data_IF_317896944680
#
_entry.id   IF_317896944680
#
_cell.length_a   1.000
_cell.length_b   1.000
_cell.length_c   1.000
_cell.angle_alpha   90.00
_cell.angle_beta   90.00
_cell.angle_gamma   90.00
#
_symmetry.space_group_name_H-M   'P 1'
#
loop_
_entity.id
_entity.type
_entity.pdbx_description
1 polymer ?
#
# COMPACT_ATOMS: atom_id res chain seq x y z
N UNK A 24 -55.99 20.75 39.03
CA UNK A 24 -56.89 21.09 40.18
C UNK A 24 -56.49 20.25 41.38
N UNK A 25 -55.18 20.15 41.60
CA UNK A 25 -54.63 19.37 42.71
C UNK A 25 -55.16 19.83 44.07
N UNK A 26 -54.46 20.79 44.68
CA UNK A 26 -54.85 21.32 45.99
C UNK A 26 -56.04 22.27 45.87
N UNK A 27 -56.84 22.05 44.83
CA UNK A 27 -58.01 22.89 44.57
C UNK A 27 -59.23 22.07 44.10
N UNK A 28 -59.06 20.76 43.91
CA UNK A 28 -60.15 19.91 43.46
C UNK A 28 -61.30 19.95 44.47
N UNK A 29 -61.08 19.38 45.64
CA UNK A 29 -62.09 19.39 46.68
C UNK A 29 -62.29 20.84 47.10
N UNK A 30 -61.29 21.67 46.81
CA UNK A 30 -61.35 23.09 47.12
C UNK A 30 -62.38 23.68 46.17
N UNK A 31 -61.91 24.17 45.03
CA UNK A 31 -62.75 24.74 44.00
C UNK A 31 -63.41 23.62 43.19
N UNK A 32 -64.64 23.28 43.56
CA UNK A 32 -65.36 22.23 42.86
C UNK A 32 -65.95 21.18 43.78
N UNK A 33 -65.93 21.43 45.08
CA UNK A 33 -66.49 20.49 46.04
C UNK A 33 -68.03 20.51 46.00
N UNK A 34 -68.59 20.83 44.84
CA UNK A 34 -70.04 20.84 44.71
C UNK A 34 -70.49 19.39 44.80
N UNK A 35 -69.57 18.48 44.44
CA UNK A 35 -69.80 17.04 44.45
C UNK A 35 -70.20 16.55 45.84
N UNK A 36 -70.05 17.42 46.83
CA UNK A 36 -70.42 17.08 48.19
C UNK A 36 -71.80 17.71 48.40
N UNK A 37 -71.99 18.93 47.89
CA UNK A 37 -73.26 19.61 47.99
C UNK A 37 -74.34 18.72 47.35
N UNK A 38 -73.97 18.07 46.25
CA UNK A 38 -74.90 17.19 45.56
C UNK A 38 -75.20 15.98 46.43
N UNK A 39 -74.36 15.76 47.44
CA UNK A 39 -74.54 14.64 48.34
C UNK A 39 -75.64 14.90 49.34
N UNK A 40 -75.90 16.18 49.60
CA UNK A 40 -76.94 16.58 50.55
C UNK A 40 -78.32 16.57 49.89
N UNK A 41 -78.40 17.09 48.66
CA UNK A 41 -79.66 17.11 47.91
C UNK A 41 -80.23 15.68 47.86
N UNK A 42 -79.38 14.76 47.39
CA UNK A 42 -79.73 13.34 47.25
C UNK A 42 -80.22 12.69 48.54
N UNK A 43 -79.49 12.93 49.64
CA UNK A 43 -79.85 12.39 50.95
C UNK A 43 -81.22 12.90 51.35
N UNK A 44 -81.43 14.20 51.17
CA UNK A 44 -82.72 14.78 51.51
C UNK A 44 -83.75 14.12 50.64
N UNK A 45 -83.40 13.92 49.37
CA UNK A 45 -84.29 13.26 48.44
C UNK A 45 -84.57 11.81 48.88
N UNK A 46 -83.56 11.12 49.40
CA UNK A 46 -83.74 9.75 49.87
C UNK A 46 -84.62 9.69 51.10
N UNK A 47 -84.60 10.76 51.89
CA UNK A 47 -85.42 10.82 53.08
C UNK A 47 -86.90 10.90 52.73
N UNK A 48 -87.25 11.83 51.84
CA UNK A 48 -88.64 12.03 51.40
C UNK A 48 -89.18 10.84 50.60
N UNK A 49 -88.26 10.12 49.96
CA UNK A 49 -88.58 8.93 49.18
C UNK A 49 -89.18 7.88 50.14
N UNK A 50 -88.55 7.69 51.30
CA UNK A 50 -89.03 6.73 52.30
C UNK A 50 -90.36 7.15 52.94
N UNK A 51 -90.45 8.43 53.27
CA UNK A 51 -91.64 9.00 53.89
C UNK A 51 -92.86 8.87 52.96
N UNK A 52 -92.70 9.27 51.69
CA UNK A 52 -93.77 9.18 50.70
C UNK A 52 -94.28 7.74 50.59
N UNK A 53 -93.33 6.81 50.64
CA UNK A 53 -93.60 5.38 50.59
C UNK A 53 -94.31 4.93 51.86
N UNK A 54 -93.69 5.17 53.01
CA UNK A 54 -94.35 4.78 54.25
C UNK A 54 -95.76 5.34 54.22
N UNK A 55 -95.86 6.63 53.86
CA UNK A 55 -97.15 7.34 53.77
C UNK A 55 -98.08 6.70 52.72
N UNK A 56 -97.49 6.20 51.64
CA UNK A 56 -98.26 5.54 50.59
C UNK A 56 -98.91 4.26 51.17
N UNK A 57 -98.18 3.55 52.02
CA UNK A 57 -98.67 2.32 52.66
C UNK A 57 -99.69 2.65 53.75
N UNK A 58 -99.39 3.67 54.55
CA UNK A 58 -100.29 4.11 55.62
C UNK A 58 -101.65 4.40 55.01
N UNK A 59 -101.68 5.28 54.00
CA UNK A 59 -102.92 5.65 53.30
C UNK A 59 -103.69 4.41 52.89
N UNK A 60 -102.97 3.43 52.38
CA UNK A 60 -103.55 2.16 51.94
C UNK A 60 -104.32 1.40 53.02
N UNK A 61 -103.82 1.41 54.25
CA UNK A 61 -104.50 0.70 55.33
C UNK A 61 -105.78 1.40 55.78
N UNK A 62 -105.92 2.68 55.43
CA UNK A 62 -107.09 3.47 55.80
C UNK A 62 -108.34 2.98 55.07
N UNK A 63 -108.18 2.72 53.78
CA UNK A 63 -109.28 2.23 52.98
C UNK A 63 -109.88 0.99 53.65
N UNK A 64 -109.03 -0.02 53.86
CA UNK A 64 -109.46 -1.26 54.48
C UNK A 64 -110.19 -0.96 55.79
N UNK A 65 -109.54 -0.15 56.63
CA UNK A 65 -110.05 0.29 57.93
C UNK A 65 -111.43 0.95 57.80
N UNK A 66 -111.63 1.71 56.72
CA UNK A 66 -112.92 2.34 56.41
C UNK A 66 -113.85 1.24 55.90
N UNK A 67 -113.30 0.45 54.97
CA UNK A 67 -113.99 -0.67 54.30
C UNK A 67 -114.58 -1.71 55.24
N UNK A 68 -113.82 -2.08 56.26
CA UNK A 68 -114.27 -3.05 57.25
C UNK A 68 -115.32 -2.40 58.16
N UNK A 69 -115.17 -1.10 58.35
CA UNK A 69 -116.09 -0.34 59.20
C UNK A 69 -117.41 -0.04 58.46
N UNK A 70 -117.31 0.36 57.20
CA UNK A 70 -118.50 0.65 56.40
C UNK A 70 -119.40 -0.57 56.28
N UNK A 71 -118.80 -1.75 56.37
CA UNK A 71 -119.52 -3.02 56.22
C UNK A 71 -119.71 -3.83 57.51
N UNK A 72 -119.31 -3.27 58.65
CA UNK A 72 -119.47 -3.94 59.95
C UNK A 72 -120.88 -3.83 60.56
N UNK A 73 -121.38 -4.92 61.11
CA UNK A 73 -122.72 -4.94 61.72
C UNK A 73 -122.62 -5.19 63.23
N UNK A 74 -123.47 -4.50 64.00
CA UNK A 74 -123.44 -4.64 65.44
C UNK A 74 -124.70 -5.23 66.04
N UNK A 75 -125.43 -6.00 65.25
CA UNK A 75 -126.66 -6.63 65.75
C UNK A 75 -126.58 -8.14 65.74
N UNK A 76 -125.37 -8.69 65.66
CA UNK A 76 -125.23 -10.15 65.64
C UNK A 76 -125.35 -10.77 64.25
N UNK A 77 -126.07 -10.10 63.35
CA UNK A 77 -126.24 -10.60 62.00
C UNK A 77 -125.10 -10.11 61.12
N UNK A 78 -124.92 -10.75 59.98
CA UNK A 78 -123.84 -10.38 59.06
C UNK A 78 -124.10 -10.89 57.62
N UNK A 79 -123.86 -10.00 56.66
CA UNK A 79 -124.00 -10.29 55.24
C UNK A 79 -122.64 -9.98 54.65
N UNK A 80 -121.98 -11.01 54.15
CA UNK A 80 -120.66 -10.84 53.57
C UNK A 80 -120.74 -10.95 52.06
N UNK A 81 -119.83 -10.25 51.39
CA UNK A 81 -119.80 -10.21 49.94
C UNK A 81 -118.45 -10.59 49.36
N UNK A 82 -118.50 -11.52 48.41
CA UNK A 82 -117.31 -12.03 47.75
C UNK A 82 -117.41 -11.83 46.25
N UNK A 83 -116.61 -10.91 45.74
CA UNK A 83 -116.59 -10.60 44.32
C UNK A 83 -115.43 -11.39 43.73
N UNK A 84 -115.46 -11.57 42.42
CA UNK A 84 -114.43 -12.33 41.68
C UNK A 84 -114.40 -13.81 42.01
N UNK A 85 -115.55 -14.39 42.32
CA UNK A 85 -115.59 -15.81 42.65
C UNK A 85 -114.71 -16.65 41.73
N UNK A 86 -114.77 -16.39 40.42
CA UNK A 86 -113.96 -17.13 39.49
C UNK A 86 -112.48 -16.87 39.73
N UNK A 87 -112.02 -15.63 39.55
CA UNK A 87 -110.59 -15.34 39.75
C UNK A 87 -110.20 -15.70 41.17
N UNK A 88 -111.20 -15.84 42.04
CA UNK A 88 -110.96 -16.17 43.44
C UNK A 88 -111.05 -17.68 43.64
N UNK A 89 -111.83 -18.35 42.80
CA UNK A 89 -111.99 -19.79 42.90
C UNK A 89 -110.78 -20.44 42.28
N UNK A 90 -110.34 -19.91 41.13
CA UNK A 90 -109.18 -20.44 40.44
C UNK A 90 -107.90 -20.41 41.25
N UNK A 91 -107.84 -19.50 42.23
CA UNK A 91 -106.66 -19.39 43.08
C UNK A 91 -106.72 -20.45 44.19
N UNK A 92 -107.93 -20.90 44.53
CA UNK A 92 -108.11 -21.92 45.56
C UNK A 92 -107.56 -23.26 45.02
N UNK A 93 -107.93 -23.55 43.78
CA UNK A 93 -107.49 -24.76 43.07
C UNK A 93 -105.97 -24.74 42.86
N UNK A 94 -105.43 -23.60 42.45
CA UNK A 94 -103.99 -23.46 42.21
C UNK A 94 -103.26 -23.04 43.49
N UNK A 95 -103.90 -23.29 44.63
CA UNK A 95 -103.32 -22.96 45.92
C UNK A 95 -102.62 -21.62 46.04
N UNK A 96 -103.23 -20.56 45.52
CA UNK A 96 -102.66 -19.20 45.63
C UNK A 96 -103.28 -18.47 46.82
N UNK A 97 -104.40 -19.01 47.31
CA UNK A 97 -105.14 -18.47 48.44
C UNK A 97 -106.27 -19.44 48.79
N UNK A 98 -105.97 -20.38 49.69
CA UNK A 98 -106.92 -21.42 50.10
C UNK A 98 -108.22 -20.98 50.77
N UNK A 99 -108.17 -19.88 51.52
CA UNK A 99 -109.36 -19.37 52.21
C UNK A 99 -109.50 -17.87 52.14
N UNK A 100 -110.68 -17.39 52.54
CA UNK A 100 -111.02 -15.96 52.57
C UNK A 100 -111.70 -15.67 53.90
N UNK A 101 -111.42 -14.51 54.49
CA UNK A 101 -112.06 -14.14 55.74
C UNK A 101 -113.03 -12.97 55.50
N UNK A 102 -114.08 -12.88 56.31
CA UNK A 102 -115.05 -11.80 56.17
C UNK A 102 -114.68 -10.63 57.07
N UNK A 103 -115.41 -9.52 56.92
CA UNK A 103 -115.18 -8.33 57.73
C UNK A 103 -115.62 -8.69 59.14
N UNK A 104 -114.96 -8.15 60.16
CA UNK A 104 -115.42 -8.53 61.50
C UNK A 104 -116.84 -8.02 61.74
N UNK A 105 -117.51 -8.57 62.74
CA UNK A 105 -118.85 -8.14 63.10
C UNK A 105 -119.14 -8.48 64.56
N UNK A 106 -120.21 -7.94 65.12
CA UNK A 106 -120.51 -8.15 66.53
C UNK A 106 -121.97 -8.51 66.84
N UNK A 107 -122.22 -8.74 68.12
CA UNK A 107 -123.55 -9.08 68.65
C UNK A 107 -124.08 -7.79 69.29
N UNK A 108 -123.16 -6.88 69.57
CA UNK A 108 -123.50 -5.61 70.19
C UNK A 108 -122.35 -4.64 70.02
N UNK A 109 -122.54 -3.40 70.46
CA UNK A 109 -121.50 -2.39 70.33
C UNK A 109 -120.21 -2.73 71.07
N UNK A 110 -120.36 -3.45 72.18
CA UNK A 110 -119.21 -3.86 73.00
C UNK A 110 -119.30 -5.38 73.30
N UNK A 111 -119.98 -6.12 72.42
CA UNK A 111 -120.15 -7.55 72.61
C UNK A 111 -119.11 -8.43 71.94
N UNK A 112 -119.43 -9.72 71.80
CA UNK A 112 -118.52 -10.66 71.18
C UNK A 112 -118.14 -10.23 69.76
N UNK A 113 -116.84 -10.24 69.45
CA UNK A 113 -116.33 -9.91 68.12
C UNK A 113 -116.24 -11.22 67.35
N UNK A 114 -116.51 -11.19 66.05
CA UNK A 114 -116.48 -12.42 65.28
C UNK A 114 -116.12 -12.17 63.83
N UNK A 115 -116.58 -13.08 62.97
CA UNK A 115 -116.36 -13.07 61.51
C UNK A 115 -116.45 -14.52 61.04
N UNK A 116 -116.35 -14.71 59.71
CA UNK A 116 -116.44 -16.04 59.13
C UNK A 116 -115.27 -16.34 58.19
N UNK A 117 -115.01 -17.63 58.01
CA UNK A 117 -113.93 -18.08 57.13
C UNK A 117 -114.46 -18.95 56.02
N UNK A 118 -113.92 -18.79 54.82
CA UNK A 118 -114.37 -19.58 53.67
C UNK A 118 -113.23 -20.17 52.85
N UNK A 119 -113.58 -21.22 52.10
CA UNK A 119 -112.65 -21.90 51.22
C UNK A 119 -113.46 -22.11 49.95
N UNK A 120 -113.12 -21.34 48.91
CA UNK A 120 -113.83 -21.42 47.63
C UNK A 120 -113.68 -22.79 46.98
N UNK A 121 -112.55 -23.47 47.23
CA UNK A 121 -112.38 -24.81 46.67
C UNK A 121 -112.32 -25.84 47.79
N UNK A 122 -113.24 -25.72 48.74
CA UNK A 122 -113.33 -26.63 49.86
C UNK A 122 -112.04 -26.88 50.62
N UNK A 123 -112.13 -27.75 51.63
CA UNK A 123 -111.02 -28.13 52.48
C UNK A 123 -111.53 -29.28 53.34
N UNK A 124 -110.63 -30.10 53.87
CA UNK A 124 -111.08 -31.22 54.70
C UNK A 124 -111.88 -32.23 53.93
N UNK A 125 -112.96 -32.74 54.51
CA UNK A 125 -113.77 -33.75 53.81
C UNK A 125 -114.53 -33.26 52.57
N UNK A 126 -114.80 -31.96 52.52
CA UNK A 126 -115.49 -31.40 51.36
C UNK A 126 -114.52 -30.75 50.37
N UNK A 127 -113.23 -30.99 50.54
CA UNK A 127 -112.22 -30.41 49.66
C UNK A 127 -112.33 -30.80 48.18
N UNK A 128 -112.19 -29.79 47.32
CA UNK A 128 -112.25 -29.99 45.89
C UNK A 128 -113.64 -30.28 45.35
N UNK A 129 -114.59 -30.52 46.24
CA UNK A 129 -115.95 -30.84 45.80
C UNK A 129 -117.04 -30.03 46.53
N UNK A 130 -116.62 -29.13 47.41
CA UNK A 130 -117.56 -28.34 48.20
C UNK A 130 -117.07 -26.92 48.46
N UNK A 131 -117.89 -26.19 49.22
CA UNK A 131 -117.59 -24.83 49.67
C UNK A 131 -117.46 -24.96 51.18
N UNK A 132 -116.37 -24.42 51.71
CA UNK A 132 -116.11 -24.48 53.13
C UNK A 132 -116.50 -23.17 53.84
N UNK A 133 -117.28 -23.26 54.91
CA UNK A 133 -117.68 -22.06 55.64
C UNK A 133 -117.60 -22.25 57.16
N UNK A 134 -116.65 -21.55 57.79
CA UNK A 134 -116.44 -21.63 59.23
C UNK A 134 -116.77 -20.35 60.00
N UNK A 135 -117.01 -20.52 61.30
CA UNK A 135 -117.34 -19.44 62.23
C UNK A 135 -116.17 -19.23 63.18
N UNK A 136 -115.46 -18.10 63.05
CA UNK A 136 -114.31 -17.81 63.90
C UNK A 136 -114.54 -16.79 65.02
N UNK A 137 -114.35 -17.22 66.27
CA UNK A 137 -114.52 -16.34 67.44
C UNK A 137 -113.25 -15.55 67.68
N UNK A 138 -113.17 -14.35 67.11
CA UNK A 138 -111.97 -13.52 67.25
C UNK A 138 -111.74 -12.98 68.66
N UNK A 139 -110.57 -12.40 68.87
CA UNK A 139 -110.20 -11.81 70.14
C UNK A 139 -110.70 -10.40 70.21
N UNK A 140 -111.75 -10.18 71.00
CA UNK A 140 -112.31 -8.85 71.12
C UNK A 140 -111.45 -7.93 71.97
N UNK A 141 -111.67 -6.63 71.81
CA UNK A 141 -110.95 -5.63 72.57
C UNK A 141 -111.60 -5.54 73.94
N UNK A 142 -112.87 -5.92 73.99
CA UNK A 142 -113.67 -5.89 75.20
C UNK A 142 -113.84 -7.22 75.89
N UNK A 143 -112.94 -8.16 75.62
CA UNK A 143 -112.99 -9.49 76.27
C UNK A 143 -112.51 -9.25 77.71
N UNK A 144 -113.27 -9.79 78.67
CA UNK A 144 -112.95 -9.65 80.10
C UNK A 144 -114.20 -9.24 80.83
N UNK A 145 -115.10 -8.60 80.08
CA UNK A 145 -116.35 -8.14 80.67
C UNK A 145 -117.53 -9.00 80.18
N UNK A 146 -117.23 -9.94 79.28
CA UNK A 146 -118.25 -10.83 78.70
C UNK A 146 -118.28 -12.24 79.29
N UNK A 147 -119.39 -12.97 79.09
CA UNK A 147 -119.62 -14.34 79.58
C UNK A 147 -118.97 -15.46 78.71
N UNK A 148 -118.43 -16.49 79.37
CA UNK A 148 -117.81 -17.63 78.68
C UNK A 148 -118.24 -19.01 79.26
N UNK A 149 -118.11 -20.08 78.46
CA UNK A 149 -117.61 -20.02 77.09
C UNK A 149 -118.71 -19.42 76.20
N UNK A 150 -118.32 -18.91 75.03
CA UNK A 150 -119.30 -18.33 74.12
C UNK A 150 -120.38 -19.39 73.98
N UNK A 151 -121.65 -18.99 73.90
CA UNK A 151 -122.70 -19.98 73.78
C UNK A 151 -123.91 -19.61 72.93
N UNK A 152 -123.73 -18.66 72.02
CA UNK A 152 -124.82 -18.22 71.14
C UNK A 152 -124.99 -19.15 69.94
N UNK A 153 -126.21 -19.64 69.74
CA UNK A 153 -126.49 -20.53 68.61
C UNK A 153 -125.96 -19.83 67.37
N UNK A 154 -125.75 -20.55 66.28
CA UNK A 154 -125.28 -19.92 65.05
C UNK A 154 -126.05 -20.48 63.85
N UNK A 155 -126.05 -19.71 62.76
CA UNK A 155 -126.72 -20.05 61.50
C UNK A 155 -125.88 -19.49 60.36
N UNK A 156 -125.22 -20.38 59.63
CA UNK A 156 -124.41 -19.95 58.50
C UNK A 156 -125.13 -20.38 57.23
N UNK A 157 -125.32 -19.43 56.30
CA UNK A 157 -126.00 -19.74 55.05
C UNK A 157 -125.41 -19.15 53.77
N UNK A 158 -125.83 -19.72 52.65
CA UNK A 158 -125.40 -19.31 51.33
C UNK A 158 -126.62 -18.63 50.69
N UNK A 159 -126.49 -17.33 50.40
CA UNK A 159 -127.62 -16.57 49.84
C UNK A 159 -127.95 -16.79 48.38
N UNK A 160 -129.21 -17.09 48.14
CA UNK A 160 -129.78 -17.34 46.82
C UNK A 160 -130.27 -16.04 46.15
N UNK A 161 -129.63 -15.65 45.05
CA UNK A 161 -129.99 -14.45 44.30
C UNK A 161 -130.92 -14.77 43.13
N UNK A 162 -131.84 -15.71 43.34
CA UNK A 162 -132.75 -16.09 42.29
C UNK A 162 -134.14 -15.51 42.45
N UNK A 163 -134.86 -15.42 41.34
CA UNK A 163 -136.21 -14.88 41.28
C UNK A 163 -137.06 -15.03 42.54
N UNK A 164 -136.79 -16.08 43.32
CA UNK A 164 -137.54 -16.30 44.55
C UNK A 164 -137.17 -17.67 45.11
N UNK A 165 -136.01 -18.17 44.70
CA UNK A 165 -135.58 -19.46 45.17
C UNK A 165 -135.22 -19.40 46.67
N UNK A 166 -134.53 -20.44 47.12
CA UNK A 166 -134.14 -20.56 48.51
C UNK A 166 -132.64 -20.57 48.70
N UNK A 167 -132.23 -20.18 49.91
CA UNK A 167 -130.82 -20.10 50.29
C UNK A 167 -130.42 -21.40 51.00
N UNK A 168 -129.12 -21.60 51.17
CA UNK A 168 -128.60 -22.81 51.82
C UNK A 168 -128.14 -22.51 53.25
N UNK A 169 -128.85 -23.04 54.24
CA UNK A 169 -128.48 -22.79 55.63
C UNK A 169 -128.25 -24.03 56.48
N UNK A 170 -127.78 -23.80 57.71
CA UNK A 170 -127.49 -24.88 58.65
C UNK A 170 -127.01 -24.30 59.98
N UNK A 171 -127.88 -24.23 60.98
CA UNK A 171 -127.51 -23.70 62.27
C UNK A 171 -126.75 -24.73 63.11
N UNK A 172 -126.26 -24.32 64.28
CA UNK A 172 -125.55 -25.21 65.19
C UNK A 172 -125.21 -24.51 66.49
N UNK A 173 -125.10 -25.28 67.56
CA UNK A 173 -124.79 -24.73 68.87
C UNK A 173 -123.39 -25.10 69.35
N UNK A 174 -122.58 -24.10 69.75
CA UNK A 174 -121.21 -24.37 70.21
C UNK A 174 -121.07 -25.53 71.21
N UNK A 175 -119.90 -26.18 71.18
CA UNK A 175 -119.60 -27.27 72.11
C UNK A 175 -118.79 -26.63 73.22
N UNK A 176 -119.38 -26.53 74.43
CA UNK A 176 -118.66 -25.91 75.55
C UNK A 176 -117.28 -26.55 75.69
N UNK A 177 -117.21 -27.85 75.40
CA UNK A 177 -115.99 -28.64 75.47
C UNK A 177 -114.90 -28.05 74.55
N UNK A 178 -115.28 -27.69 73.33
CA UNK A 178 -114.37 -27.16 72.31
C UNK A 178 -113.55 -25.92 72.68
N UNK A 179 -112.26 -25.94 72.39
CA UNK A 179 -111.40 -24.81 72.67
C UNK A 179 -111.53 -23.78 71.54
N UNK A 180 -112.60 -23.92 70.76
CA UNK A 180 -112.87 -23.02 69.64
C UNK A 180 -113.83 -21.93 70.11
N UNK A 181 -114.37 -22.10 71.32
CA UNK A 181 -115.34 -21.17 71.87
C UNK A 181 -114.97 -20.67 73.27
N UNK A 182 -113.76 -20.15 73.41
CA UNK A 182 -113.29 -19.67 74.70
C UNK A 182 -112.72 -18.24 74.61
N UNK A 183 -112.42 -17.62 75.76
CA UNK A 183 -111.87 -16.27 75.75
C UNK A 183 -110.60 -16.26 74.91
N UNK A 184 -110.63 -15.56 73.75
CA UNK A 184 -109.53 -15.44 72.80
C UNK A 184 -108.15 -15.05 73.30
N UNK A 185 -107.27 -16.05 73.40
CA UNK A 185 -105.88 -15.85 73.81
C UNK A 185 -105.17 -15.16 72.64
N UNK A 186 -104.94 -15.92 71.57
CA UNK A 186 -104.29 -15.36 70.39
C UNK A 186 -105.29 -14.51 69.62
N UNK A 187 -105.01 -14.28 68.33
CA UNK A 187 -105.87 -13.46 67.48
C UNK A 187 -107.27 -14.03 67.22
N UNK A 188 -107.38 -14.84 66.18
CA UNK A 188 -108.68 -15.44 65.85
C UNK A 188 -108.78 -16.76 66.59
N UNK A 189 -109.94 -17.09 67.13
CA UNK A 189 -110.09 -18.36 67.83
C UNK A 189 -109.90 -19.47 66.81
N UNK A 190 -110.27 -20.69 67.16
CA UNK A 190 -110.13 -21.81 66.25
C UNK A 190 -111.41 -21.92 65.43
N UNK A 191 -111.21 -21.88 64.11
CA UNK A 191 -112.29 -21.96 63.13
C UNK A 191 -113.07 -23.25 63.25
N UNK A 192 -114.34 -23.18 63.63
CA UNK A 192 -115.14 -24.39 63.78
C UNK A 192 -116.50 -24.32 63.07
N UNK A 193 -116.51 -24.51 61.76
CA UNK A 193 -117.75 -24.45 61.02
C UNK A 193 -118.30 -25.70 60.37
N UNK A 194 -118.07 -25.85 59.07
CA UNK A 194 -118.54 -26.99 58.28
C UNK A 194 -117.64 -27.18 57.07
N UNK A 195 -117.04 -28.38 56.93
CA UNK A 195 -116.15 -28.71 55.82
C UNK A 195 -116.89 -28.93 54.50
N UNK A 196 -118.00 -29.68 54.57
CA UNK A 196 -118.85 -29.96 53.41
C UNK A 196 -120.17 -29.20 53.58
N UNK A 197 -120.09 -27.89 53.40
CA UNK A 197 -121.25 -27.03 53.54
C UNK A 197 -122.16 -27.17 52.33
N UNK A 198 -121.65 -26.84 51.16
CA UNK A 198 -122.43 -26.96 49.94
C UNK A 198 -121.51 -27.40 48.82
N UNK A 199 -122.02 -28.26 47.94
CA UNK A 199 -121.27 -28.78 46.79
C UNK A 199 -121.16 -27.71 45.71
N UNK A 200 -119.94 -27.46 45.23
CA UNK A 200 -119.70 -26.46 44.20
C UNK A 200 -120.61 -26.64 42.98
N UNK A 201 -120.77 -27.88 42.56
CA UNK A 201 -121.60 -28.24 41.41
C UNK A 201 -123.07 -27.85 41.59
N UNK A 202 -123.40 -27.38 42.79
CA UNK A 202 -124.76 -26.96 43.15
C UNK A 202 -124.87 -25.42 43.23
N UNK A 203 -123.79 -24.79 43.69
CA UNK A 203 -123.71 -23.34 43.84
C UNK A 203 -123.35 -22.67 42.52
N UNK A 204 -122.53 -23.37 41.75
CA UNK A 204 -122.12 -22.88 40.44
C UNK A 204 -123.24 -23.15 39.42
N UNK A 205 -124.07 -24.15 39.71
CA UNK A 205 -125.20 -24.53 38.87
C UNK A 205 -126.45 -24.01 39.54
N UNK A 206 -126.52 -22.69 39.68
CA UNK A 206 -127.67 -22.07 40.31
C UNK A 206 -127.47 -20.57 40.46
N UNK A 207 -128.54 -19.88 40.83
CA UNK A 207 -128.53 -18.44 41.01
C UNK A 207 -127.37 -17.91 41.85
N UNK A 208 -127.31 -18.36 43.11
CA UNK A 208 -126.27 -17.98 44.08
C UNK A 208 -125.11 -17.16 43.51
N UNK A 209 -124.56 -17.61 42.38
CA UNK A 209 -123.48 -16.87 41.74
C UNK A 209 -124.11 -15.94 40.73
N UNK A 210 -123.95 -14.64 40.93
CA UNK A 210 -124.48 -13.67 39.98
C UNK A 210 -123.49 -12.55 39.83
N UNK A 211 -123.01 -12.39 38.61
CA UNK A 211 -122.06 -11.36 38.28
C UNK A 211 -120.71 -11.59 38.99
N UNK A 212 -120.19 -12.81 38.85
CA UNK A 212 -118.92 -13.21 39.44
C UNK A 212 -118.79 -12.95 40.95
N UNK A 213 -119.86 -13.17 41.70
CA UNK A 213 -119.84 -12.93 43.14
C UNK A 213 -120.94 -13.71 43.85
N UNK A 214 -120.78 -13.86 45.16
CA UNK A 214 -121.78 -14.54 46.02
C UNK A 214 -121.77 -13.86 47.40
N UNK A 215 -122.74 -14.23 48.22
CA UNK A 215 -122.84 -13.66 49.55
C UNK A 215 -123.09 -14.76 50.57
N UNK A 216 -122.31 -14.75 51.66
CA UNK A 216 -122.48 -15.72 52.74
C UNK A 216 -123.12 -14.98 53.91
N UNK A 217 -124.10 -15.62 54.55
CA UNK A 217 -124.77 -15.01 55.69
C UNK A 217 -124.38 -15.74 56.99
N UNK A 218 -124.59 -15.07 58.12
CA UNK A 218 -124.26 -15.64 59.44
C UNK A 218 -125.24 -15.08 60.46
N UNK A 219 -125.90 -15.92 61.24
CA UNK A 219 -126.84 -15.41 62.23
C UNK A 219 -126.63 -15.91 63.66
N UNK A 220 -125.72 -15.25 64.35
CA UNK A 220 -125.40 -15.57 65.74
C UNK A 220 -126.51 -14.98 66.61
N UNK A 221 -127.23 -15.83 67.35
CA UNK A 221 -128.30 -15.33 68.20
C UNK A 221 -127.77 -14.37 69.25
N UNK A 222 -128.51 -13.30 69.48
CA UNK A 222 -128.14 -12.30 70.46
C UNK A 222 -129.42 -11.91 71.19
N UNK A 223 -130.55 -12.16 70.53
CA UNK A 223 -131.86 -11.87 71.10
C UNK A 223 -131.99 -12.47 72.49
N UNK A 224 -131.73 -13.78 72.57
CA UNK A 224 -131.80 -14.48 73.85
C UNK A 224 -130.59 -14.13 74.71
N UNK A 225 -130.36 -12.83 74.80
CA UNK A 225 -129.28 -12.24 75.58
C UNK A 225 -129.62 -10.74 75.62
N UNK A 226 -130.77 -10.40 76.23
CA UNK A 226 -131.26 -9.02 76.36
C UNK A 226 -130.20 -7.97 76.04
N UNK A 227 -130.35 -7.36 74.88
CA UNK A 227 -129.42 -6.33 74.43
C UNK A 227 -129.98 -4.95 74.84
N UNK A 228 -129.35 -4.33 75.85
CA UNK A 228 -129.74 -3.01 76.40
C UNK A 228 -130.30 -1.99 75.40
N UNK B 24 61.62 -24.80 -28.37
CA UNK B 24 62.66 -25.36 -27.46
C UNK B 24 63.39 -24.27 -26.69
N UNK B 25 62.83 -23.85 -25.56
CA UNK B 25 63.48 -22.81 -24.74
C UNK B 25 64.79 -23.36 -24.20
N UNK B 26 64.90 -24.69 -24.19
CA UNK B 26 66.09 -25.39 -23.73
C UNK B 26 67.11 -25.44 -24.86
N UNK B 27 66.75 -24.82 -25.99
CA UNK B 27 67.62 -24.76 -27.16
C UNK B 27 67.57 -23.31 -27.69
N UNK B 28 67.38 -22.37 -26.77
CA UNK B 28 67.32 -20.94 -27.07
C UNK B 28 68.69 -20.44 -27.53
N UNK B 29 69.68 -20.60 -26.68
CA UNK B 29 71.04 -20.20 -27.02
C UNK B 29 71.86 -21.47 -27.30
N UNK B 30 71.16 -22.60 -27.35
CA UNK B 30 71.77 -23.89 -27.67
C UNK B 30 71.82 -23.86 -29.18
N UNK B 31 70.68 -23.48 -29.75
CA UNK B 31 70.51 -23.34 -31.18
C UNK B 31 70.97 -21.93 -31.55
N UNK B 32 70.71 -20.99 -30.66
CA UNK B 32 71.12 -19.62 -30.89
C UNK B 32 72.63 -19.57 -30.84
N UNK B 33 73.22 -20.71 -30.50
CA UNK B 33 74.68 -20.86 -30.41
C UNK B 33 75.28 -20.81 -31.81
N UNK B 34 74.41 -20.70 -32.81
CA UNK B 34 74.83 -20.65 -34.22
C UNK B 34 75.59 -19.36 -34.53
N UNK B 35 75.65 -18.45 -33.56
CA UNK B 35 76.36 -17.19 -33.73
C UNK B 35 77.86 -17.44 -33.83
N UNK B 36 78.38 -18.27 -32.93
CA UNK B 36 79.81 -18.60 -32.92
C UNK B 36 80.17 -19.55 -34.06
N UNK B 37 79.16 -20.18 -34.65
CA UNK B 37 79.37 -21.08 -35.78
C UNK B 37 79.64 -20.24 -37.03
N UNK B 38 78.66 -19.44 -37.44
CA UNK B 38 78.80 -18.57 -38.60
C UNK B 38 79.70 -17.35 -38.27
N UNK B 39 79.74 -16.97 -37.00
CA UNK B 39 80.58 -15.86 -36.57
C UNK B 39 82.04 -16.24 -36.67
N UNK B 40 82.29 -17.54 -36.54
CA UNK B 40 83.63 -18.11 -36.64
C UNK B 40 84.09 -17.99 -38.11
N UNK B 41 83.11 -18.03 -39.03
CA UNK B 41 83.39 -17.92 -40.45
C UNK B 41 83.80 -16.48 -40.78
N UNK B 42 83.19 -15.54 -40.05
CA UNK B 42 83.44 -14.11 -40.26
C UNK B 42 84.82 -13.60 -39.87
N UNK B 43 85.32 -14.02 -38.71
CA UNK B 43 86.65 -13.61 -38.25
C UNK B 43 87.63 -14.03 -39.34
N UNK B 44 87.37 -15.20 -39.89
CA UNK B 44 88.19 -15.76 -40.94
C UNK B 44 88.03 -14.89 -42.19
N UNK B 45 86.79 -14.49 -42.49
CA UNK B 45 86.60 -13.62 -43.64
C UNK B 45 87.40 -12.35 -43.34
N UNK B 46 87.33 -11.90 -42.08
CA UNK B 46 88.04 -10.70 -41.66
C UNK B 46 89.55 -10.85 -41.73
N UNK B 47 90.05 -11.97 -41.21
CA UNK B 47 91.49 -12.23 -41.25
C UNK B 47 91.95 -12.25 -42.70
N UNK B 48 91.15 -12.84 -43.60
CA UNK B 48 91.49 -12.91 -45.01
C UNK B 48 91.46 -11.52 -45.68
N UNK B 49 90.41 -10.76 -45.40
CA UNK B 49 90.31 -9.43 -45.97
C UNK B 49 91.51 -8.60 -45.49
N UNK B 50 91.71 -8.53 -44.17
CA UNK B 50 92.82 -7.77 -43.61
C UNK B 50 94.12 -8.18 -44.26
N UNK B 51 94.33 -9.50 -44.37
CA UNK B 51 95.53 -10.07 -44.98
C UNK B 51 95.65 -9.67 -46.44
N UNK B 52 94.51 -9.59 -47.12
CA UNK B 52 94.48 -9.23 -48.53
C UNK B 52 94.88 -7.78 -48.86
N UNK B 53 94.33 -6.80 -48.14
CA UNK B 53 94.67 -5.39 -48.42
C UNK B 53 96.10 -5.04 -48.12
N UNK B 54 96.88 -6.01 -47.66
CA UNK B 54 98.29 -5.79 -47.38
C UNK B 54 99.12 -6.19 -48.61
N UNK B 55 98.75 -7.33 -49.22
CA UNK B 55 99.43 -7.81 -50.42
C UNK B 55 99.34 -6.70 -51.45
N UNK B 56 98.10 -6.27 -51.70
CA UNK B 56 97.79 -5.19 -52.65
C UNK B 56 98.70 -3.98 -52.38
N UNK B 57 98.64 -3.44 -51.17
CA UNK B 57 99.50 -2.32 -50.81
C UNK B 57 100.91 -2.70 -51.23
N UNK B 58 101.37 -3.86 -50.72
CA UNK B 58 102.69 -4.39 -51.05
C UNK B 58 102.90 -4.40 -52.57
N UNK B 59 101.95 -4.99 -53.30
CA UNK B 59 102.00 -5.09 -54.76
C UNK B 59 102.14 -3.74 -55.42
N UNK B 60 101.66 -2.68 -54.77
CA UNK B 60 101.77 -1.33 -55.31
C UNK B 60 103.16 -0.80 -54.97
N UNK B 61 103.56 -0.98 -53.71
CA UNK B 61 104.88 -0.54 -53.26
C UNK B 61 105.89 -1.29 -54.12
N UNK B 62 105.59 -2.56 -54.36
CA UNK B 62 106.43 -3.46 -55.15
C UNK B 62 106.51 -3.01 -56.61
N UNK B 63 105.36 -2.75 -57.23
CA UNK B 63 105.34 -2.32 -58.63
C UNK B 63 105.99 -0.93 -58.76
N UNK B 64 105.92 -0.16 -57.68
CA UNK B 64 106.50 1.19 -57.63
C UNK B 64 108.03 1.08 -57.51
N UNK B 65 108.46 0.01 -56.86
CA UNK B 65 109.87 -0.29 -56.63
C UNK B 65 110.53 -0.63 -57.97
N UNK B 66 109.83 -1.44 -58.78
CA UNK B 66 110.32 -1.83 -60.11
C UNK B 66 110.70 -0.58 -60.91
N UNK B 67 109.77 0.38 -60.97
CA UNK B 67 109.97 1.62 -61.69
C UNK B 67 111.26 2.31 -61.27
N UNK B 68 111.43 2.45 -59.94
CA UNK B 68 112.62 3.08 -59.31
C UNK B 68 113.94 2.35 -59.66
N UNK B 69 113.85 1.03 -59.70
CA UNK B 69 114.96 0.16 -60.01
C UNK B 69 115.24 0.13 -61.53
N UNK B 70 114.20 -0.13 -62.31
CA UNK B 70 114.28 -0.22 -63.77
C UNK B 70 114.77 1.05 -64.44
N UNK B 71 114.92 2.13 -63.67
CA UNK B 71 115.34 3.42 -64.24
C UNK B 71 116.54 4.13 -63.63
N UNK B 72 117.26 3.49 -62.72
CA UNK B 72 118.43 4.13 -62.10
C UNK B 72 119.61 4.38 -63.08
N UNK B 73 120.78 4.71 -62.53
CA UNK B 73 121.97 4.96 -63.33
C UNK B 73 123.17 4.86 -62.41
N UNK B 74 124.36 4.72 -62.98
CA UNK B 74 125.56 4.58 -62.16
C UNK B 74 126.73 5.32 -62.75
N UNK B 75 126.43 6.40 -63.46
CA UNK B 75 127.51 7.21 -64.05
C UNK B 75 127.35 8.70 -63.69
N UNK B 76 126.47 8.99 -62.73
CA UNK B 76 126.25 10.37 -62.33
C UNK B 76 125.54 11.11 -63.46
N UNK B 77 124.47 10.50 -63.98
CA UNK B 77 123.72 11.07 -65.08
C UNK B 77 122.25 10.70 -64.93
N UNK B 78 121.43 11.71 -64.64
CA UNK B 78 119.99 11.50 -64.45
C UNK B 78 119.14 11.95 -65.67
N UNK B 79 118.09 11.17 -65.98
CA UNK B 79 117.16 11.52 -67.06
C UNK B 79 115.78 11.43 -66.44
N UNK B 80 115.29 12.59 -66.00
CA UNK B 80 113.99 12.69 -65.38
C UNK B 80 112.97 13.11 -66.45
N UNK B 81 112.10 12.18 -66.79
CA UNK B 81 111.06 12.38 -67.78
C UNK B 81 109.79 12.52 -67.00
N UNK B 82 109.33 13.76 -66.93
CA UNK B 82 108.12 14.10 -66.19
C UNK B 82 106.96 14.13 -67.16
N UNK B 83 105.98 13.25 -66.92
CA UNK B 83 104.82 13.13 -67.77
C UNK B 83 103.63 13.83 -67.11
N UNK B 84 102.67 14.22 -67.94
CA UNK B 84 101.44 14.90 -67.51
C UNK B 84 101.69 16.26 -66.89
N UNK B 85 102.43 17.11 -67.61
CA UNK B 85 102.80 18.47 -67.20
C UNK B 85 101.61 19.37 -66.84
N UNK B 86 100.81 19.74 -67.83
CA UNK B 86 99.67 20.60 -67.61
C UNK B 86 98.99 20.30 -66.28
N UNK B 87 98.74 19.02 -66.02
CA UNK B 87 98.09 18.63 -64.77
C UNK B 87 99.04 18.63 -63.59
N UNK B 88 100.23 18.07 -63.79
CA UNK B 88 101.24 18.00 -62.74
C UNK B 88 101.53 19.38 -62.19
N UNK B 89 101.92 20.28 -63.09
CA UNK B 89 102.23 21.65 -62.73
C UNK B 89 100.95 22.43 -62.44
N UNK B 90 99.85 21.70 -62.28
CA UNK B 90 98.56 22.30 -61.96
C UNK B 90 98.20 21.89 -60.55
N UNK B 91 98.78 20.79 -60.10
CA UNK B 91 98.58 20.27 -58.74
C UNK B 91 99.53 21.06 -57.84
N UNK B 92 100.53 21.65 -58.48
CA UNK B 92 101.53 22.48 -57.81
C UNK B 92 100.85 23.81 -57.50
N UNK B 93 100.33 24.44 -58.55
CA UNK B 93 99.64 25.72 -58.47
C UNK B 93 98.58 25.72 -57.36
N UNK B 94 97.78 24.66 -57.28
CA UNK B 94 96.77 24.59 -56.23
C UNK B 94 97.45 24.22 -54.93
N UNK B 95 98.78 24.18 -54.95
CA UNK B 95 99.52 23.84 -53.75
C UNK B 95 99.38 22.39 -53.33
N UNK B 96 98.61 21.60 -54.07
CA UNK B 96 98.42 20.18 -53.76
C UNK B 96 99.78 19.47 -53.69
N UNK B 97 100.55 19.56 -54.77
CA UNK B 97 101.87 18.93 -54.85
C UNK B 97 102.91 19.94 -55.31
N UNK B 98 103.49 20.66 -54.36
CA UNK B 98 104.50 21.67 -54.68
C UNK B 98 105.68 21.15 -55.51
N UNK B 99 106.26 20.01 -55.15
CA UNK B 99 107.39 19.47 -55.91
C UNK B 99 107.36 17.94 -56.11
N UNK B 100 108.40 17.42 -56.77
CA UNK B 100 108.55 15.99 -57.07
C UNK B 100 110.04 15.70 -57.13
N UNK B 101 110.44 14.45 -56.85
CA UNK B 101 111.85 14.05 -56.92
C UNK B 101 112.00 12.94 -57.97
N UNK B 102 113.17 12.87 -58.60
CA UNK B 102 113.40 11.83 -59.58
C UNK B 102 114.01 10.61 -58.90
N UNK B 103 113.95 9.46 -59.57
CA UNK B 103 114.52 8.22 -59.02
C UNK B 103 115.98 8.53 -58.78
N UNK B 104 116.55 7.96 -57.71
CA UNK B 104 117.97 8.21 -57.39
C UNK B 104 118.93 7.93 -58.54
N UNK B 105 120.15 8.44 -58.43
CA UNK B 105 121.17 8.18 -59.46
C UNK B 105 122.51 8.25 -58.74
N UNK B 106 123.34 7.24 -58.99
CA UNK B 106 124.62 7.09 -58.32
C UNK B 106 125.85 7.35 -59.18
N UNK B 107 126.98 7.60 -58.52
CA UNK B 107 128.25 7.83 -59.22
C UNK B 107 128.90 6.50 -59.57
N UNK B 108 128.71 5.50 -58.70
CA UNK B 108 129.26 4.18 -58.93
C UNK B 108 128.29 3.11 -58.49
N UNK B 109 128.59 1.84 -58.78
CA UNK B 109 127.71 0.72 -58.40
C UNK B 109 127.38 0.75 -56.91
N UNK B 110 128.38 1.12 -56.10
CA UNK B 110 128.25 1.21 -54.65
C UNK B 110 128.78 2.58 -54.20
N UNK B 111 128.07 3.64 -54.59
CA UNK B 111 128.50 4.98 -54.22
C UNK B 111 127.39 5.94 -53.86
N UNK B 112 127.68 7.23 -54.04
CA UNK B 112 126.75 8.32 -53.75
C UNK B 112 125.32 8.12 -54.26
N UNK B 113 124.34 8.24 -53.35
CA UNK B 113 122.93 8.13 -53.72
C UNK B 113 122.41 9.56 -53.84
N UNK B 114 122.21 10.00 -55.09
CA UNK B 114 121.76 11.35 -55.37
C UNK B 114 120.42 11.32 -56.10
N UNK B 115 119.71 12.44 -56.06
CA UNK B 115 118.41 12.61 -56.73
C UNK B 115 118.18 14.10 -57.04
N UNK B 116 117.01 14.45 -57.57
CA UNK B 116 116.69 15.85 -57.88
C UNK B 116 115.26 16.25 -57.52
N UNK B 117 115.10 17.52 -57.15
CA UNK B 117 113.81 18.09 -56.81
C UNK B 117 113.51 19.24 -57.77
N UNK B 118 112.26 19.30 -58.23
CA UNK B 118 111.84 20.32 -59.19
C UNK B 118 110.51 21.00 -58.84
N UNK B 119 110.49 22.33 -59.00
CA UNK B 119 109.28 23.11 -58.73
C UNK B 119 108.76 23.59 -60.08
N UNK B 120 107.73 22.91 -60.56
CA UNK B 120 107.13 23.23 -61.85
C UNK B 120 106.43 24.59 -61.78
N UNK B 121 106.17 25.06 -60.55
CA UNK B 121 105.53 26.35 -60.33
C UNK B 121 106.50 27.42 -59.79
N UNK B 122 107.49 27.00 -59.01
CA UNK B 122 108.47 27.95 -58.47
C UNK B 122 108.66 28.03 -56.97
N UNK B 123 109.91 28.24 -56.57
CA UNK B 123 110.29 28.33 -55.16
C UNK B 123 111.15 29.58 -55.01
N UNK B 124 110.88 30.36 -53.96
CA UNK B 124 111.65 31.57 -53.73
C UNK B 124 111.43 32.67 -54.76
N UNK B 125 112.49 33.42 -55.04
CA UNK B 125 112.42 34.51 -55.99
C UNK B 125 112.12 34.00 -57.38
N UNK B 126 111.18 33.07 -57.45
CA UNK B 126 110.80 32.48 -58.71
C UNK B 126 109.46 31.79 -58.54
N UNK B 127 108.96 31.74 -57.30
CA UNK B 127 107.69 31.09 -57.04
C UNK B 127 106.59 31.71 -57.91
N UNK B 128 105.71 30.86 -58.44
CA UNK B 128 104.63 31.33 -59.29
C UNK B 128 105.01 31.88 -60.65
N UNK B 129 106.30 31.91 -60.97
CA UNK B 129 106.72 32.44 -62.25
C UNK B 129 107.80 31.63 -62.96
N UNK B 130 108.36 30.61 -62.30
CA UNK B 130 109.41 29.82 -62.93
C UNK B 130 109.34 28.34 -62.55
N UNK B 131 110.28 27.57 -63.08
CA UNK B 131 110.46 26.16 -62.74
C UNK B 131 111.83 26.15 -62.05
N UNK B 132 111.85 25.78 -60.78
CA UNK B 132 113.08 25.77 -60.00
C UNK B 132 113.72 24.38 -59.91
N UNK B 133 114.97 24.27 -60.36
CA UNK B 133 115.68 22.99 -60.35
C UNK B 133 116.70 22.85 -59.23
N UNK B 134 116.48 21.85 -58.38
CA UNK B 134 117.35 21.58 -57.25
C UNK B 134 117.90 20.15 -57.17
N UNK B 135 119.22 20.09 -57.00
CA UNK B 135 119.98 18.85 -56.85
C UNK B 135 119.71 18.36 -55.43
N UNK B 136 119.91 17.08 -55.18
CA UNK B 136 119.69 16.54 -53.84
C UNK B 136 120.60 15.35 -53.54
N UNK B 137 121.17 15.33 -52.33
CA UNK B 137 122.01 14.22 -51.89
C UNK B 137 121.19 13.39 -50.93
N UNK B 138 121.35 12.07 -51.01
CA UNK B 138 120.59 11.18 -50.17
C UNK B 138 121.50 10.37 -49.25
N UNK B 139 120.91 9.89 -48.15
CA UNK B 139 121.67 9.11 -47.21
C UNK B 139 122.03 7.84 -47.96
N UNK B 140 123.26 7.79 -48.44
CA UNK B 140 123.75 6.65 -49.21
C UNK B 140 124.10 5.45 -48.36
N UNK B 141 123.97 4.27 -48.96
CA UNK B 141 124.25 3.02 -48.27
C UNK B 141 125.74 2.85 -47.96
N UNK B 142 126.57 3.63 -48.65
CA UNK B 142 128.01 3.53 -48.47
C UNK B 142 128.74 4.79 -47.99
N UNK B 143 128.08 5.61 -47.17
CA UNK B 143 128.73 6.81 -46.64
C UNK B 143 129.56 6.27 -45.46
N UNK B 144 130.85 6.05 -45.71
CA UNK B 144 131.76 5.52 -44.70
C UNK B 144 133.00 5.23 -45.52
N UNK B 145 132.74 4.70 -46.70
CA UNK B 145 133.80 4.38 -47.62
C UNK B 145 133.86 5.53 -48.62
N UNK B 146 132.82 6.36 -48.61
CA UNK B 146 132.74 7.51 -49.52
C UNK B 146 133.17 8.84 -48.91
N UNK B 147 133.93 9.66 -49.68
CA UNK B 147 134.44 10.98 -49.27
C UNK B 147 133.34 11.96 -48.83
N UNK B 148 133.73 13.00 -48.09
CA UNK B 148 132.80 14.02 -47.62
C UNK B 148 133.56 15.28 -47.28
N UNK B 149 132.95 16.47 -47.46
CA UNK B 149 131.59 16.69 -47.96
C UNK B 149 131.53 16.38 -49.46
N UNK B 150 130.33 16.32 -50.04
CA UNK B 150 130.21 16.06 -51.46
C UNK B 150 130.73 17.30 -52.16
N UNK B 151 131.55 17.14 -53.20
CA UNK B 151 132.10 18.30 -53.87
C UNK B 151 132.36 18.14 -55.36
N UNK B 152 131.57 17.32 -56.03
CA UNK B 152 131.74 17.08 -57.46
C UNK B 152 130.88 18.06 -58.27
N UNK B 153 131.46 18.64 -59.33
CA UNK B 153 130.74 19.59 -60.18
C UNK B 153 129.46 19.02 -60.78
N UNK B 154 128.32 19.61 -60.40
CA UNK B 154 127.02 19.18 -60.89
C UNK B 154 126.48 20.10 -61.98
N UNK B 155 126.23 19.54 -63.16
CA UNK B 155 125.71 20.25 -64.33
C UNK B 155 124.28 19.84 -64.65
N UNK B 156 123.31 20.52 -64.04
CA UNK B 156 121.90 20.22 -64.27
C UNK B 156 121.34 21.01 -65.43
N UNK B 157 120.41 20.39 -66.16
CA UNK B 157 119.81 21.03 -67.32
C UNK B 157 118.43 20.52 -67.72
N UNK B 158 117.86 21.22 -68.70
CA UNK B 158 116.54 20.92 -69.25
C UNK B 158 116.71 20.45 -70.69
N UNK B 159 116.49 19.16 -70.93
CA UNK B 159 116.65 18.61 -72.28
C UNK B 159 115.56 19.17 -73.17
N UNK B 160 115.92 19.46 -74.42
CA UNK B 160 114.98 19.99 -75.38
C UNK B 160 114.65 18.99 -76.50
N UNK B 161 113.40 18.56 -76.57
CA UNK B 161 112.93 17.60 -77.57
C UNK B 161 112.87 18.19 -78.98
N UNK B 162 113.17 19.48 -79.10
CA UNK B 162 113.13 20.14 -80.39
C UNK B 162 114.17 19.68 -81.38
N UNK B 163 113.73 19.53 -82.63
CA UNK B 163 114.54 19.10 -83.78
C UNK B 163 116.01 19.50 -83.73
N UNK B 164 116.31 20.50 -82.91
CA UNK B 164 117.67 20.98 -82.73
C UNK B 164 117.69 22.33 -82.06
N UNK B 165 117.73 22.32 -80.74
CA UNK B 165 117.80 23.55 -79.97
C UNK B 165 118.69 23.35 -78.78
N UNK B 166 119.21 24.46 -78.27
CA UNK B 166 120.10 24.45 -77.13
C UNK B 166 119.32 24.08 -75.89
N UNK B 167 119.84 23.09 -75.17
CA UNK B 167 119.22 22.63 -73.94
C UNK B 167 119.51 23.70 -72.90
N UNK B 168 118.58 23.92 -71.98
CA UNK B 168 118.81 24.92 -70.95
C UNK B 168 119.48 24.24 -69.76
N UNK B 169 120.56 24.83 -69.26
CA UNK B 169 121.25 24.23 -68.13
C UNK B 169 122.33 25.11 -67.50
N UNK B 170 122.98 24.60 -66.46
CA UNK B 170 124.03 25.33 -65.77
C UNK B 170 124.67 24.38 -64.76
N UNK B 171 125.85 24.72 -64.24
CA UNK B 171 126.52 23.85 -63.27
C UNK B 171 127.12 24.61 -62.11
N UNK B 172 127.59 23.88 -61.10
CA UNK B 172 128.20 24.48 -59.91
C UNK B 172 129.11 23.52 -59.16
N UNK B 173 130.36 23.90 -58.90
CA UNK B 173 131.28 23.06 -58.14
C UNK B 173 130.94 23.21 -56.66
N UNK B 174 130.33 22.17 -56.06
CA UNK B 174 129.95 22.19 -54.64
C UNK B 174 130.93 22.85 -53.67
N UNK B 175 130.38 23.67 -52.80
CA UNK B 175 131.15 24.37 -51.77
C UNK B 175 131.22 23.39 -50.61
N UNK B 176 132.40 22.81 -50.37
CA UNK B 176 132.64 21.84 -49.30
C UNK B 176 131.88 22.18 -48.03
N UNK B 177 131.94 23.46 -47.67
CA UNK B 177 131.29 23.99 -46.48
C UNK B 177 129.79 23.74 -46.46
N UNK B 178 129.12 24.05 -47.57
CA UNK B 178 127.67 23.85 -47.67
C UNK B 178 127.20 22.66 -46.84
N UNK B 179 126.17 22.87 -46.01
CA UNK B 179 125.63 21.78 -45.21
C UNK B 179 124.83 20.83 -46.13
N UNK B 180 124.81 21.17 -47.42
CA UNK B 180 124.10 20.38 -48.43
C UNK B 180 125.03 19.27 -48.97
N UNK B 181 126.32 19.49 -48.83
CA UNK B 181 127.32 18.56 -49.29
C UNK B 181 127.99 17.83 -48.12
N UNK B 182 127.43 18.03 -46.92
CA UNK B 182 127.96 17.39 -45.73
C UNK B 182 127.43 15.97 -45.70
N UNK B 183 128.14 15.06 -45.01
CA UNK B 183 127.71 13.67 -44.92
C UNK B 183 126.30 13.54 -44.37
N UNK B 184 125.34 13.12 -45.20
CA UNK B 184 123.95 12.94 -44.82
C UNK B 184 123.75 12.50 -43.39
N UNK B 185 122.69 13.01 -42.76
CA UNK B 185 122.36 12.66 -41.39
C UNK B 185 120.92 12.15 -41.43
N UNK B 186 120.12 12.77 -42.29
CA UNK B 186 118.74 12.36 -42.45
C UNK B 186 118.67 11.67 -43.79
N UNK B 187 117.49 11.20 -44.19
CA UNK B 187 117.35 10.52 -45.48
C UNK B 187 117.82 11.37 -46.67
N UNK B 188 117.82 12.68 -46.49
CA UNK B 188 118.25 13.60 -47.53
C UNK B 188 118.86 14.85 -46.94
N UNK B 189 119.72 15.51 -47.71
CA UNK B 189 120.34 16.74 -47.26
C UNK B 189 119.57 17.94 -47.81
N UNK B 190 120.06 19.14 -47.54
CA UNK B 190 119.40 20.33 -48.03
C UNK B 190 119.62 20.29 -49.54
N UNK B 191 118.58 20.60 -50.31
CA UNK B 191 118.67 20.61 -51.77
C UNK B 191 119.75 21.57 -52.21
N UNK B 192 119.97 21.70 -53.51
CA UNK B 192 121.00 22.63 -53.97
C UNK B 192 120.84 22.87 -55.46
N UNK B 193 119.93 23.77 -55.79
CA UNK B 193 119.69 24.06 -57.19
C UNK B 193 119.69 25.51 -57.59
N UNK B 194 118.95 25.81 -58.66
CA UNK B 194 118.85 27.15 -59.24
C UNK B 194 117.37 27.55 -59.27
N UNK B 195 116.94 28.40 -58.31
CA UNK B 195 115.56 28.88 -58.18
C UNK B 195 114.94 29.66 -59.36
N UNK B 196 115.76 30.09 -60.33
CA UNK B 196 115.24 30.78 -61.52
C UNK B 196 115.90 30.11 -62.72
N UNK B 197 115.59 28.82 -62.89
CA UNK B 197 116.16 28.01 -63.98
C UNK B 197 115.63 28.36 -65.36
N UNK B 198 114.35 28.09 -65.60
CA UNK B 198 113.73 28.40 -66.89
C UNK B 198 112.44 29.17 -66.65
N UNK B 199 112.29 30.32 -67.31
CA UNK B 199 111.09 31.13 -67.17
C UNK B 199 109.90 30.24 -67.55
N UNK B 200 108.79 30.34 -66.81
CA UNK B 200 107.63 29.52 -67.12
C UNK B 200 107.12 29.69 -68.55
N UNK B 201 107.67 30.65 -69.26
CA UNK B 201 107.26 30.87 -70.65
C UNK B 201 108.25 30.18 -71.56
N UNK B 202 109.54 30.36 -71.28
CA UNK B 202 110.63 29.76 -72.07
C UNK B 202 110.57 28.24 -72.04
N UNK B 203 109.69 27.71 -71.20
CA UNK B 203 109.49 26.28 -71.04
C UNK B 203 108.20 25.89 -71.76
N UNK B 204 107.10 26.47 -71.31
CA UNK B 204 105.78 26.19 -71.86
C UNK B 204 105.50 26.82 -73.24
N UNK B 205 106.50 27.45 -73.85
CA UNK B 205 106.34 28.06 -75.16
C UNK B 205 107.36 27.53 -76.16
N UNK B 206 108.58 27.33 -75.70
CA UNK B 206 109.60 26.79 -76.58
C UNK B 206 109.30 25.31 -76.77
N UNK B 207 110.19 24.60 -77.46
CA UNK B 207 109.98 23.18 -77.71
C UNK B 207 110.35 22.26 -76.53
N UNK B 208 110.11 22.73 -75.30
CA UNK B 208 110.42 21.96 -74.09
C UNK B 208 109.25 21.11 -73.61
N UNK B 209 108.28 20.88 -74.50
CA UNK B 209 107.15 20.02 -74.18
C UNK B 209 106.61 19.41 -75.47
N UNK B 210 106.39 18.10 -75.45
CA UNK B 210 105.85 17.36 -76.59
C UNK B 210 105.04 16.24 -75.99
N UNK B 211 103.88 16.00 -76.54
CA UNK B 211 103.01 14.96 -76.03
C UNK B 211 102.97 15.08 -74.51
N UNK B 212 102.74 16.31 -74.05
CA UNK B 212 102.65 16.61 -72.62
C UNK B 212 103.77 15.97 -71.79
N UNK B 213 105.01 16.04 -72.27
CA UNK B 213 106.11 15.44 -71.52
C UNK B 213 107.39 16.24 -71.56
N UNK B 214 108.08 16.34 -70.41
CA UNK B 214 109.34 17.08 -70.30
C UNK B 214 110.53 16.20 -69.93
N UNK B 215 111.72 16.68 -70.24
CA UNK B 215 112.95 15.96 -69.95
C UNK B 215 113.95 16.87 -69.28
N UNK B 216 114.40 16.46 -68.10
CA UNK B 216 115.41 17.20 -67.32
C UNK B 216 116.61 16.26 -67.13
N UNK B 217 117.81 16.82 -66.96
CA UNK B 217 118.99 16.00 -66.82
C UNK B 217 120.14 16.55 -65.96
N UNK B 218 120.41 15.88 -64.85
CA UNK B 218 121.48 16.28 -63.95
C UNK B 218 122.73 15.50 -64.36
N UNK B 219 123.91 16.00 -63.99
CA UNK B 219 125.16 15.31 -64.32
C UNK B 219 126.21 15.55 -63.24
N UNK B 220 126.56 14.49 -62.53
CA UNK B 220 127.55 14.57 -61.46
C UNK B 220 128.93 14.28 -62.03
N UNK B 221 129.81 15.26 -61.97
CA UNK B 221 131.16 15.09 -62.47
C UNK B 221 131.90 14.09 -61.57
N UNK B 222 131.95 12.84 -62.01
CA UNK B 222 132.65 11.78 -61.28
C UNK B 222 134.00 11.58 -61.95
N UNK B 223 134.22 12.34 -63.02
CA UNK B 223 135.46 12.28 -63.78
C UNK B 223 136.67 12.25 -62.87
N UNK B 224 137.05 13.42 -62.37
CA UNK B 224 138.21 13.53 -61.48
C UNK B 224 137.98 12.81 -60.16
N UNK B 225 138.49 11.58 -60.11
CA UNK B 225 138.42 10.66 -58.97
C UNK B 225 138.55 9.25 -59.55
N UNK B 226 139.79 8.73 -59.70
CA UNK B 226 140.04 7.39 -60.25
C UNK B 226 138.97 6.32 -59.97
N UNK B 227 138.83 5.36 -60.88
CA UNK B 227 137.80 4.31 -60.77
C UNK B 227 138.29 2.95 -61.30
N UNK B 228 138.29 1.90 -60.45
CA UNK B 228 138.73 0.55 -60.84
C UNK B 228 137.76 -0.13 -61.82
#
# INVERSE_FOLDING_TARGET
RQNWEEADSMKSSVESLQNRVTELESVDKSAGQVARNTGLLESQLSRHDQMLSVHDIRLADMDLRFQVLETASYNGVLIWKIRDYKRRKQEAVMGKTLSLYSQPFYTGYFGYKMCARVYLNGDGMGKGTHLSLFFVIMRGEYDALLPWPFKQKVTLMLMDQGSSRRHLGDAFKPDPNSSSFKKPTGEMNIASGCPVFVAQTVLENGTYIKDDTIFIKVIVDTSDLPDP
RQNWEEADSMKSSVESLQNRVTELESVDKSAGQVARNTGLLESQLSRHDQMLSVHDIRLADMDLRFQVLETASYNGVLIWKIRDYKRRKQEAVMGKTLSLYSQPFYTGYFGYKMCARVYLNGDGMGKGTHLSLFFVIMRGEYDALLPWPFKQKVTLMLMDQGSSRRHLGDAFKPDPNSSSFKKPTGEMNIASGCPVFVAQTVLENGTYIKDDTIFIKVIVDTSDLPDP
#
